data_IF_659814141997
#
_entry.id   IF_659814141997
#
_cell.length_a   1.000
_cell.length_b   1.000
_cell.length_c   1.000
_cell.angle_alpha   90.00
_cell.angle_beta   90.00
_cell.angle_gamma   90.00
#
_symmetry.space_group_name_H-M   'P 1'
#
loop_
_entity.id
_entity.type
_entity.pdbx_description
1 polymer ?
#
# COMPACT_ATOMS: atom_id res chain seq x y z
N UNK A 1 1.09 14.27 52.07
CA UNK A 1 2.11 13.00 50.58
C UNK A 1 0.96 13.86 49.58
N UNK A 2 1.33 14.19 48.57
CA UNK A 2 0.80 14.60 47.22
C UNK A 2 0.40 13.29 46.44
N UNK A 3 -0.80 13.86 46.14
CA UNK A 3 -1.42 12.48 45.21
C UNK A 3 -2.25 13.94 43.48
N UNK A 4 -1.36 14.06 43.12
CA UNK A 4 -1.33 14.72 41.90
C UNK A 4 -2.70 13.51 40.61
N UNK A 5 -3.72 14.17 40.78
CA UNK A 5 -4.64 13.51 39.79
C UNK A 5 -4.61 14.58 38.68
N UNK A 6 -3.62 14.04 37.61
CA UNK A 6 -3.69 14.83 36.32
C UNK A 6 -5.70 14.48 35.53
N UNK A 7 -5.99 15.20 36.09
CA UNK A 7 -7.58 15.59 34.95
C UNK A 7 -6.85 15.41 33.53
N UNK A 8 -6.85 14.82 32.70
CA UNK A 8 -6.82 14.66 31.32
C UNK A 8 -7.91 15.49 30.46
N UNK A 9 -8.46 17.49 30.72
CA UNK A 9 -9.62 17.69 29.79
C UNK A 9 -9.35 17.11 28.63
N UNK A 10 -10.19 16.32 28.24
CA UNK A 10 -10.99 15.71 26.85
C UNK A 10 -11.54 17.23 26.31
N UNK A 11 -10.83 17.77 25.82
CA UNK A 11 -11.70 19.34 25.43
C UNK A 11 -12.67 18.23 23.83
N UNK A 12 -13.35 17.92 24.21
CA UNK A 12 -15.21 17.29 23.07
C UNK A 12 -15.29 18.53 21.89
N UNK A 13 -14.65 18.52 21.38
CA UNK A 13 -14.84 19.80 20.14
C UNK A 13 -16.06 19.25 19.48
N UNK A 14 -17.23 19.90 20.33
CA UNK A 14 -18.63 19.59 19.58
C UNK A 14 -18.90 20.16 18.23
N UNK A 15 -18.43 19.49 17.35
CA UNK A 15 -18.43 19.64 15.55
C UNK A 15 -20.05 20.36 15.97
N UNK A 16 -20.63 21.39 16.14
CA UNK A 16 -21.60 21.86 15.24
C UNK A 16 -21.74 22.14 13.28
N UNK A 17 -21.93 21.10 13.09
CA UNK A 17 -22.40 21.30 11.76
C UNK A 17 -23.17 21.99 11.36
N UNK A 18 -23.04 23.07 10.92
CA UNK A 18 -24.26 24.05 10.26
C UNK A 18 -24.84 23.54 9.36
N UNK A 19 -25.51 23.35 9.29
CA UNK A 19 -26.46 22.69 7.66
C UNK A 19 -26.24 23.56 6.34
N UNK A 20 -24.99 23.96 5.88
CA UNK A 20 -24.97 24.40 4.52
C UNK A 20 -24.15 23.27 3.81
N UNK A 21 -24.46 23.62 2.09
CA UNK A 21 -23.79 22.67 1.61
C UNK A 21 -22.72 23.30 0.98
N UNK A 22 -21.77 22.54 2.27
CA UNK A 22 -20.06 23.03 2.14
C UNK A 22 -19.90 21.69 0.64
N UNK A 23 -19.11 22.30 -0.61
CA UNK A 23 -18.72 22.45 -1.30
C UNK A 23 -17.21 21.11 -0.81
N UNK A 24 -17.42 19.84 -1.77
CA UNK A 24 -16.06 18.82 -1.53
C UNK A 24 -15.05 19.79 -1.17
N UNK A 25 -14.54 20.58 -2.00
CA UNK A 25 -13.31 21.92 -1.88
C UNK A 25 -13.32 22.44 -0.57
N UNK A 26 -14.38 22.25 0.60
CA UNK A 26 -13.81 23.34 1.30
C UNK A 26 -13.83 22.20 2.82
N UNK A 27 -14.44 21.16 2.40
CA UNK A 27 -13.73 19.59 3.12
C UNK A 27 -12.52 19.56 2.85
N UNK A 28 -12.39 19.42 1.74
CA UNK A 28 -10.73 18.94 1.42
C UNK A 28 -10.24 19.70 2.01
N UNK A 29 -9.82 21.06 1.73
CA UNK A 29 -9.35 22.35 2.58
C UNK A 29 -9.41 21.99 4.02
N UNK A 30 -10.23 21.97 4.90
CA UNK A 30 -10.30 21.85 6.28
C UNK A 30 -9.52 20.68 6.93
N UNK A 31 -9.77 19.67 5.82
CA UNK A 31 -9.49 18.31 6.28
C UNK A 31 -7.53 18.41 6.02
N UNK A 32 -7.32 19.07 5.04
CA UNK A 32 -6.25 19.52 4.65
C UNK A 32 -5.22 20.14 5.63
N UNK A 33 -5.68 21.02 6.20
CA UNK A 33 -5.54 21.92 7.30
C UNK A 33 -5.30 21.95 8.43
N UNK A 34 -6.36 20.60 8.97
CA UNK A 34 -6.34 20.03 10.19
C UNK A 34 -5.34 18.51 10.20
N UNK A 35 -4.98 17.91 8.93
CA UNK A 35 -4.23 17.17 9.27
C UNK A 35 -3.56 16.83 8.00
N UNK A 36 -2.41 17.95 7.86
CA UNK A 36 -1.71 17.83 6.87
C UNK A 36 -1.07 17.24 6.73
N UNK A 37 -0.15 16.78 4.97
CA UNK A 37 -0.40 15.03 4.58
C UNK A 37 -0.04 13.83 5.82
N UNK A 38 -1.33 13.43 5.97
CA UNK A 38 -0.32 11.95 5.99
C UNK A 38 -1.22 11.37 5.27
N UNK A 39 -0.94 11.81 3.53
CA UNK A 39 -0.75 11.19 2.47
C UNK A 39 0.73 10.73 2.37
N UNK A 40 1.09 9.37 2.14
CA UNK A 40 2.41 9.05 1.79
C UNK A 40 2.56 9.74 0.67
N UNK A 41 3.87 10.20 0.71
CA UNK A 41 3.99 10.95 -0.26
C UNK A 41 3.98 10.40 -1.69
N UNK A 42 3.69 10.46 -2.84
CA UNK A 42 2.94 9.68 -3.84
C UNK A 42 4.41 9.33 -4.67
N UNK A 43 4.47 8.78 -6.33
CA UNK A 43 5.60 8.15 -6.99
C UNK A 43 6.59 9.17 -6.78
N UNK A 44 7.61 8.62 -6.52
CA UNK A 44 9.46 9.58 -6.51
C UNK A 44 10.10 8.87 -7.28
N UNK A 45 10.90 9.98 -8.23
CA UNK A 45 12.37 8.89 -8.39
C UNK A 45 13.35 9.42 -7.60
N UNK A 46 14.40 8.32 -7.44
CA UNK A 46 15.14 8.29 -5.82
C UNK A 46 16.46 7.73 -6.52
N UNK A 47 17.17 8.38 -6.23
CA UNK A 47 18.63 7.94 -6.31
C UNK A 47 18.96 6.82 -5.32
N UNK A 48 19.61 5.44 -5.98
CA UNK A 48 20.18 4.35 -5.11
C UNK A 48 21.62 4.29 -5.55
N UNK A 49 21.88 3.40 -3.65
CA UNK A 49 23.54 2.84 -4.15
C UNK A 49 23.37 1.56 -3.74
N UNK A 50 23.87 0.78 -4.33
CA UNK A 50 24.56 -0.70 -4.39
C UNK A 50 24.48 -1.58 -5.83
N UNK A 51 24.58 -2.64 -5.23
CA UNK A 51 24.77 -4.11 -6.32
C UNK A 51 23.46 -4.26 -6.36
N UNK A 52 22.27 -3.68 -7.09
CA UNK A 52 21.15 -3.78 -7.49
C UNK A 52 20.65 -4.31 -8.95
N UNK A 53 20.34 -5.11 -9.31
CA UNK A 53 20.16 -5.13 -11.44
C UNK A 53 19.19 -4.19 -11.79
N UNK A 54 19.14 -3.64 -12.93
CA UNK A 54 17.83 -2.98 -13.60
C UNK A 54 17.02 -4.08 -13.65
N UNK A 55 15.37 -3.48 -13.53
CA UNK A 55 14.73 -4.46 -13.29
C UNK A 55 14.24 -5.01 -11.96
N UNK A 56 15.18 -5.27 -10.83
CA UNK A 56 14.79 -5.91 -9.95
C UNK A 56 13.76 -4.57 -9.21
N UNK A 57 13.29 -5.56 -8.16
CA UNK A 57 11.93 -4.91 -7.37
C UNK A 57 12.22 -4.90 -5.88
N UNK A 58 12.78 -3.91 -4.84
CA UNK A 58 12.63 -4.31 -3.48
C UNK A 58 11.59 -3.33 -3.38
N UNK A 59 11.26 -4.18 -2.25
CA UNK A 59 10.48 -4.14 -1.34
C UNK A 59 10.35 -4.06 -0.02
N UNK A 60 10.72 -2.48 0.51
CA UNK A 60 10.97 -1.94 2.27
C UNK A 60 9.70 -1.81 2.81
N UNK A 61 9.32 -2.90 3.80
CA UNK A 61 8.18 -2.46 4.65
C UNK A 61 8.80 -1.93 5.38
N UNK A 62 10.29 -1.83 6.18
CA UNK A 62 10.61 -0.42 7.14
C UNK A 62 10.45 1.16 6.25
N UNK A 63 10.97 1.33 5.03
CA UNK A 63 10.07 2.64 4.66
C UNK A 63 8.57 2.51 4.12
N UNK A 64 8.06 1.40 4.04
CA UNK A 64 6.54 1.57 3.21
C UNK A 64 6.01 1.46 2.12
N UNK A 65 7.37 1.39 1.18
CA UNK A 65 7.61 1.69 0.11
C UNK A 65 8.29 0.38 -0.60
N UNK A 66 7.81 0.64 -2.12
CA UNK A 66 8.35 -0.32 -3.46
C UNK A 66 9.45 0.49 -4.14
N UNK A 67 10.36 -0.06 -4.66
CA UNK A 67 11.14 0.56 -5.10
C UNK A 67 11.43 -0.18 -6.87
N UNK A 68 11.45 0.07 -7.84
CA UNK A 68 11.94 -0.75 -9.33
C UNK A 68 13.13 0.14 -9.47
N UNK A 69 13.93 -0.39 -9.99
CA UNK A 69 15.34 -0.36 -10.10
C UNK A 69 15.28 -0.02 -11.52
N UNK A 70 15.19 0.86 -12.16
CA UNK A 70 15.24 1.59 -13.77
C UNK A 70 16.85 1.67 -14.10
N UNK A 71 17.49 1.94 -13.02
CA UNK A 71 19.27 2.27 -13.52
C UNK A 71 20.31 1.65 -12.54
N UNK A 72 21.44 1.38 -12.62
CA UNK A 72 22.28 1.16 -11.46
C UNK A 72 22.48 2.77 -10.50
N UNK A 73 21.73 3.62 -10.61
CA UNK A 73 21.75 4.55 -9.87
C UNK A 73 20.27 5.67 -9.44
N UNK A 74 19.17 4.57 -10.16
CA UNK A 74 17.79 5.58 -9.89
C UNK A 74 16.89 4.27 -10.07
N UNK A 75 15.99 4.71 -8.98
CA UNK A 75 14.72 3.84 -8.63
C UNK A 75 13.75 4.89 -8.90
N UNK A 76 12.30 4.16 -9.31
CA UNK A 76 11.12 4.73 -8.87
C UNK A 76 10.56 4.20 -7.75
N UNK A 77 10.41 4.78 -6.58
CA UNK A 77 9.75 5.01 -5.51
C UNK A 77 8.15 4.90 -5.34
N UNK A 78 7.74 3.91 -4.76
CA UNK A 78 6.28 3.62 -4.71
C UNK A 78 5.67 3.58 -3.12
N UNK A 79 4.89 4.65 -2.89
CA UNK A 79 3.81 4.19 -1.08
C UNK A 79 3.30 2.41 -1.45
N UNK A 80 3.87 2.22 -0.30
CA UNK A 80 2.94 1.05 -0.28
C UNK A 80 2.10 0.66 0.92
N UNK A 81 0.81 -0.09 0.81
CA UNK A 81 0.46 -0.51 2.47
C UNK A 81 1.04 -1.69 2.45
N UNK A 82 1.39 -2.64 3.81
CA UNK A 82 2.41 -3.57 4.21
C UNK A 82 1.75 -4.73 4.86
N UNK A 83 2.30 -5.58 5.17
CA UNK A 83 1.45 -6.62 5.98
C UNK A 83 1.36 -6.66 7.58
N UNK A 84 0.42 -6.63 8.13
CA UNK A 84 -0.01 -7.25 9.83
C UNK A 84 1.25 -8.02 9.82
N UNK A 85 1.30 -7.67 11.42
CA UNK A 85 2.32 -7.94 12.58
C UNK A 85 2.19 -9.71 12.38
N UNK A 86 1.18 -10.43 12.28
CA UNK A 86 0.67 -11.66 11.95
C UNK A 86 0.93 -12.10 10.57
N UNK A 87 1.33 -11.44 9.28
CA UNK A 87 1.64 -11.71 8.02
C UNK A 87 2.69 -11.31 7.52
N UNK A 88 3.70 -11.26 8.60
CA UNK A 88 4.68 -10.65 8.05
C UNK A 88 5.74 -11.84 7.27
N UNK A 89 6.10 -11.11 6.74
CA UNK A 89 7.42 -12.25 5.38
C UNK A 89 8.75 -11.45 4.99
N UNK A 90 9.48 -11.90 4.67
CA UNK A 90 10.97 -11.41 3.27
C UNK A 90 11.17 -12.28 3.04
N UNK A 91 12.56 -11.81 2.25
CA UNK A 91 13.12 -12.77 0.84
C UNK A 91 12.92 -12.43 -0.05
N UNK A 92 13.55 -13.53 -0.90
CA UNK A 92 13.54 -12.98 -2.47
C UNK A 92 12.86 -14.15 -2.83
N UNK A 93 11.71 -13.56 -4.01
CA UNK A 93 10.55 -14.15 -4.99
C UNK A 93 10.47 -13.49 -6.30
N UNK A 94 9.90 -13.97 -6.99
CA UNK A 94 10.13 -13.38 -8.38
C UNK A 94 8.82 -13.24 -8.70
N UNK A 95 8.26 -12.23 -10.16
CA UNK A 95 7.31 -12.18 -10.69
C UNK A 95 6.91 -13.27 -11.77
N UNK A 96 5.91 -14.24 -10.99
CA UNK A 96 5.75 -15.47 -11.72
C UNK A 96 4.10 -14.98 -12.60
N UNK A 97 4.02 -14.32 -12.85
CA UNK A 97 2.85 -13.43 -13.40
C UNK A 97 2.03 -12.46 -13.69
N UNK A 98 2.22 -11.60 -14.80
CA UNK A 98 0.63 -10.51 -14.79
C UNK A 98 -0.54 -10.52 -15.19
N UNK A 99 -1.35 -9.97 -14.28
CA UNK A 99 -2.64 -9.56 -14.33
C UNK A 99 -3.31 -8.48 -14.77
N UNK A 100 -3.95 -7.78 -15.66
CA UNK A 100 -5.01 -6.79 -16.12
C UNK A 100 -6.14 -7.23 -15.11
N UNK A 101 -6.29 -6.02 -14.58
CA UNK A 101 -8.11 -6.19 -14.01
C UNK A 101 -8.67 -7.66 -13.03
N UNK A 102 -7.73 -7.86 -12.20
CA UNK A 102 -7.28 -9.24 -11.45
C UNK A 102 -8.70 -9.20 -11.05
N UNK A 103 -9.45 -10.73 -10.98
CA UNK A 103 -10.48 -11.56 -10.40
C UNK A 103 -10.07 -11.74 -9.14
N UNK A 104 -11.13 -11.59 -7.90
CA UNK A 104 -10.68 -11.92 -7.02
C UNK A 104 -11.26 -12.97 -6.36
N UNK A 105 -10.60 -13.65 -5.39
CA UNK A 105 -11.23 -14.74 -4.52
C UNK A 105 -10.54 -14.16 -3.10
N UNK A 106 -11.69 -14.36 -1.94
CA UNK A 106 -11.31 -14.27 -0.58
C UNK A 106 -10.57 -15.98 -0.02
N UNK A 107 -9.83 -16.04 0.19
CA UNK A 107 -9.09 -16.98 0.94
C UNK A 107 -9.32 -17.57 2.12
N UNK A 108 -9.52 -18.63 2.51
CA UNK A 108 -10.41 -19.10 3.75
C UNK A 108 -10.16 -18.55 4.73
N UNK A 109 -8.96 -18.08 4.87
CA UNK A 109 -8.71 -17.32 6.63
C UNK A 109 -9.53 -16.20 6.69
N UNK A 110 -9.57 -15.28 5.12
CA UNK A 110 -10.24 -13.90 4.94
C UNK A 110 -11.71 -14.31 4.99
N UNK A 111 -11.98 -15.07 4.89
CA UNK A 111 -13.74 -16.19 5.33
C UNK A 111 -14.06 -16.33 6.41
N UNK A 112 -13.39 -16.82 7.16
CA UNK A 112 -13.31 -17.53 8.57
C UNK A 112 -13.35 -16.02 9.47
N UNK A 113 -12.51 -14.75 9.40
CA UNK A 113 -12.26 -13.87 9.95
C UNK A 113 -13.76 -12.97 9.68
N UNK A 114 -14.29 -12.59 8.01
CA UNK A 114 -15.61 -11.72 7.55
C UNK A 114 -16.35 -13.26 6.61
N UNK A 115 -17.15 -13.76 7.51
CA UNK A 115 -17.93 -14.64 6.76
C UNK A 115 -19.21 -13.95 5.19
N UNK A 116 -18.97 -12.74 5.94
CA UNK A 116 -19.72 -11.56 4.92
C UNK A 116 -18.97 -11.44 3.46
N UNK A 117 -17.63 -11.71 3.27
CA UNK A 117 -17.08 -11.48 1.84
C UNK A 117 -17.51 -12.08 0.99
N UNK A 118 -17.68 -11.59 -0.63
CA UNK A 118 -18.23 -12.74 -0.70
C UNK A 118 -17.28 -13.92 -1.83
N UNK A 119 -18.04 -14.46 -2.15
CA UNK A 119 -16.97 -15.92 -2.67
C UNK A 119 -16.14 -15.70 -3.41
N UNK A 120 -16.20 -14.57 -4.91
CA UNK A 120 -15.63 -14.42 -5.97
C UNK A 120 -16.27 -12.65 -6.29
N UNK A 121 -15.24 -11.77 -6.48
CA UNK A 121 -15.29 -10.27 -7.67
C UNK A 121 -14.66 -10.31 -8.44
N UNK A 122 -15.40 -9.91 -9.61
CA UNK A 122 -14.83 -9.79 -10.80
C UNK A 122 -13.76 -9.02 -11.23
N UNK A 123 -13.22 -9.46 -11.87
CA UNK A 123 -11.75 -8.43 -12.42
C UNK A 123 -12.37 -6.85 -13.04
N UNK A 124 -12.40 -5.80 -12.49
CA UNK A 124 -12.57 -4.96 -13.25
C UNK A 124 -13.70 -4.09 -12.29
N UNK A 125 -14.50 -4.73 -11.36
CA UNK A 125 -15.66 -4.41 -10.64
C UNK A 125 -14.33 -3.41 -9.39
N UNK A 126 -15.12 -2.32 -9.03
CA UNK A 126 -14.70 -1.05 -8.74
C UNK A 126 -14.46 -1.41 -6.83
N UNK A 127 -15.01 -2.35 -6.45
CA UNK A 127 -15.08 -3.20 -4.88
C UNK A 127 -13.48 -4.09 -5.21
N UNK A 128 -13.16 -4.60 -5.76
CA UNK A 128 -12.60 -5.40 -6.23
C UNK A 128 -11.25 -5.02 -5.56
N UNK A 129 -10.49 -5.61 -4.26
CA UNK A 129 -9.48 -5.30 -3.31
C UNK A 129 -8.42 -5.50 -4.13
N UNK A 130 -8.50 -5.90 -5.12
CA UNK A 130 -7.10 -6.28 -6.16
C UNK A 130 -6.79 -5.23 -7.01
N UNK A 131 -7.48 -3.92 -6.96
CA UNK A 131 -7.67 -2.66 -8.03
C UNK A 131 -7.31 -3.21 -9.22
N UNK A 132 -6.55 -2.50 -9.96
CA UNK A 132 -6.54 -2.42 -11.74
C UNK A 132 -5.57 -3.23 -12.22
N UNK A 133 -4.36 -4.18 -11.08
CA UNK A 133 -3.16 -4.99 -11.41
C UNK A 133 -2.87 -5.65 -10.70
N UNK A 134 -2.44 -6.70 -10.68
CA UNK A 134 -1.58 -7.37 -9.90
C UNK A 134 -0.27 -8.13 -10.73
N UNK A 135 0.89 -8.20 -9.87
CA UNK A 135 1.69 -8.88 -9.80
C UNK A 135 1.91 -10.04 -9.20
N UNK A 136 1.96 -11.08 -9.66
CA UNK A 136 1.74 -12.60 -9.04
C UNK A 136 3.25 -13.00 -7.92
N UNK A 137 3.88 -13.71 -7.11
CA UNK A 137 4.60 -13.62 -6.56
C UNK A 137 5.17 -14.91 -6.24
N UNK A 138 6.29 -15.53 -6.86
CA UNK A 138 6.79 -17.22 -7.57
C UNK A 138 5.35 -18.20 -7.46
N UNK A 139 5.06 -18.95 -6.53
CA UNK A 139 4.50 -20.01 -6.25
C UNK A 139 3.54 -19.51 -4.78
N UNK A 140 3.63 -18.80 -4.28
CA UNK A 140 2.85 -18.54 -3.07
C UNK A 140 1.66 -17.25 -3.75
N UNK A 141 0.47 -17.35 -2.72
CA UNK A 141 -0.68 -16.19 -2.27
C UNK A 141 -0.16 -14.54 -2.64
N UNK A 142 0.83 -14.18 -2.27
CA UNK A 142 1.64 -13.00 -2.34
C UNK A 142 1.72 -12.27 -3.52
N UNK A 143 0.96 -11.09 -3.63
CA UNK A 143 0.94 -10.19 -5.03
C UNK A 143 1.22 -8.62 -4.77
N UNK A 144 1.73 -8.52 -5.54
CA UNK A 144 2.23 -6.71 -5.39
C UNK A 144 0.52 -6.25 -6.25
N UNK A 145 -0.27 -5.57 -6.14
CA UNK A 145 -1.34 -5.10 -6.45
C UNK A 145 -1.90 -4.21 -5.86
N UNK A 146 -3.00 -3.20 -6.95
CA UNK A 146 -3.79 -2.21 -6.86
C UNK A 146 -4.56 -2.31 -5.74
N UNK A 147 -5.45 -1.31 -5.39
CA UNK A 147 -6.40 -0.97 -4.10
C UNK A 147 -8.04 -0.41 -4.77
N UNK A 148 -8.74 -1.09 -4.08
CA UNK A 148 -9.78 -0.70 -3.39
C UNK A 148 -10.12 0.25 -2.72
N UNK A 149 -9.40 0.69 -1.84
CA UNK A 149 -8.98 1.41 -0.76
C UNK A 149 -7.39 2.30 -0.56
N UNK A 150 -7.75 3.34 -1.50
CA UNK A 150 -6.44 4.05 -1.66
C UNK A 150 -6.14 4.86 -0.01
N UNK A 151 -6.97 4.79 0.63
CA UNK A 151 -6.43 5.73 2.02
C UNK A 151 -5.94 4.78 3.28
N UNK A 152 -5.73 3.35 2.61
CA UNK A 152 -5.09 2.80 3.96
C UNK A 152 -3.48 2.46 2.98
N UNK A 153 -3.17 2.63 2.05
CA UNK A 153 -1.94 3.13 1.67
C UNK A 153 -1.21 4.11 2.44
N UNK A 154 0.53 3.47 2.80
CA UNK A 154 1.04 3.85 4.42
C UNK A 154 0.52 2.70 5.07
N UNK A 155 -0.46 2.54 5.49
CA UNK A 155 -0.83 1.81 6.57
C UNK A 155 -0.10 -0.12 6.57
N UNK A 156 -0.48 -0.53 8.30
CA UNK A 156 0.06 -1.77 8.16
C UNK A 156 -1.54 -2.65 8.18
N UNK A 157 -2.19 -3.51 7.07
CA UNK A 157 -3.45 -3.82 7.10
C UNK A 157 -3.40 -5.22 6.25
N UNK A 158 -2.36 -5.28 5.24
CA UNK A 158 -2.71 -7.21 4.31
C UNK A 158 -2.49 -7.85 4.85
N UNK A 159 -2.87 -9.32 4.93
CA UNK A 159 -2.88 -10.44 4.83
C UNK A 159 -1.82 -10.95 4.39
N UNK A 160 -0.78 -10.21 4.02
CA UNK A 160 0.70 -10.68 3.09
C UNK A 160 1.22 -9.68 2.14
N UNK A 161 0.22 -9.48 0.99
CA UNK A 161 0.43 -8.78 -0.03
C UNK A 161 1.03 -7.38 -0.17
N UNK A 162 0.98 -7.16 -0.91
CA UNK A 162 1.61 -5.60 -1.15
C UNK A 162 1.12 -4.81 -2.16
N UNK A 163 -0.27 -3.90 -1.32
CA UNK A 163 -0.83 -2.55 -1.66
C UNK A 163 -0.17 -1.39 -2.67
N UNK A 164 -0.42 -1.04 -3.31
CA UNK A 164 -0.41 -0.17 -4.14
C UNK A 164 -1.46 0.69 -4.55
N UNK A 165 -1.37 2.44 -4.60
CA UNK A 165 -1.99 3.01 -5.63
C UNK A 165 -2.33 2.57 -7.04
N UNK A 166 -3.49 2.45 -7.64
CA UNK A 166 -4.19 1.71 -8.87
C UNK A 166 -3.19 2.83 -9.74
N UNK A 167 -2.98 3.66 -9.97
CA UNK A 167 -2.23 4.51 -10.95
C UNK A 167 -0.46 3.62 -10.57
N UNK A 168 0.05 3.70 -9.56
CA UNK A 168 1.36 3.05 -8.88
C UNK A 168 1.44 1.73 -9.72
N UNK A 169 0.34 1.17 -9.45
CA UNK A 169 0.17 -0.57 -10.04
C UNK A 169 0.37 -0.99 -11.41
N UNK A 170 -0.46 0.21 -12.25
CA UNK A 170 -0.42 -0.03 -13.57
C UNK A 170 1.10 0.47 -14.25
N UNK A 171 1.79 1.56 -13.73
CA UNK A 171 3.02 2.02 -13.96
C UNK A 171 4.12 0.85 -13.60
N UNK A 172 4.48 0.64 -12.25
CA UNK A 172 4.61 -0.58 -11.95
C UNK A 172 4.84 -1.73 -13.45
N UNK A 173 3.30 -2.08 -13.67
CA UNK A 173 3.15 -3.62 -14.61
C UNK A 173 3.64 -2.76 -15.75
N UNK A 174 3.40 -1.84 -15.96
CA UNK A 174 4.34 -1.52 -17.46
C UNK A 174 5.67 -1.53 -17.64
N UNK A 175 6.51 -1.62 -16.16
CA UNK A 175 7.80 -1.63 -16.55
C UNK A 175 8.56 -2.96 -15.95
N UNK A 176 7.77 -3.47 -14.76
CA UNK A 176 8.57 -4.97 -14.75
C UNK A 176 8.18 -5.98 -15.40
N UNK A 177 8.98 -6.99 -16.12
CA UNK A 177 8.94 -8.13 -16.43
C UNK A 177 8.63 -9.36 -15.66
N UNK A 178 7.63 -10.42 -16.09
CA UNK A 178 7.71 -11.88 -15.89
C UNK A 178 8.92 -12.37 -15.59
N UNK A 179 9.56 -12.87 -14.51
CA UNK A 179 11.14 -13.25 -14.05
C UNK A 179 11.53 -12.35 -13.33
N UNK A 180 10.97 -10.99 -13.30
CA UNK A 180 11.80 -9.70 -11.89
C UNK A 180 11.95 -10.30 -10.94
N UNK A 181 13.22 -10.15 -10.20
CA UNK A 181 13.35 -10.66 -9.00
C UNK A 181 12.59 -9.52 -8.25
N UNK A 182 12.24 -10.18 -6.90
CA UNK A 182 11.35 -9.69 -5.89
C UNK A 182 12.32 -9.46 -5.20
N UNK A 183 12.85 -8.48 -3.98
CA UNK A 183 12.90 -8.60 -2.66
C UNK A 183 12.68 -8.01 -1.59
N UNK A 184 12.16 -8.36 -0.46
CA UNK A 184 10.97 -8.44 0.16
C UNK A 184 11.82 -8.33 1.40
N UNK A 185 12.24 -7.36 2.49
CA UNK A 185 13.02 -6.91 3.51
C UNK A 185 12.43 -5.66 4.30
N UNK A 186 12.49 -5.71 5.88
CA UNK A 186 12.31 -4.53 6.91
C UNK A 186 13.22 -3.91 6.73
N UNK A 187 14.37 -3.87 6.17
CA UNK A 187 14.80 -2.91 6.03
C UNK A 187 15.16 -2.00 5.54
N UNK A 188 15.03 -0.51 5.84
CA UNK A 188 15.17 0.77 4.88
C UNK A 188 16.61 0.57 3.98
N UNK A 189 15.73 0.95 2.64
CA UNK A 189 16.55 1.38 1.57
C UNK A 189 17.34 2.50 1.55
N UNK A 190 19.02 2.27 1.28
CA UNK A 190 19.73 3.25 1.56
C UNK A 190 19.42 3.99 0.21
N UNK A 191 18.45 5.78 0.40
CA UNK A 191 18.54 6.26 -1.20
C UNK A 191 19.85 7.55 -0.77
N UNK A 192 20.28 8.19 -2.01
CA UNK A 192 21.01 9.22 -1.24
C UNK A 192 20.10 10.64 -1.31
#
# INVERSE_FOLDING_TARGET
MSRLIMKIAVAGLALTIATTNASAAFLDSFFNDLFGPMSPQGRQVVRINGNHNVGDIIVSFGDRRLYYVESKTVAYSYPIAIPKAEAKWSGVSYVSQKRENPAWTPTADMRRENPKLPAYVPGGDPRNPLGTRALYLGDSLYRIHGTDAPWLIGQQVSHGCIRMYNEDAADLYRRAKVGAKVVVTWDRMRTM
#
